data_IF_525192954873
#
_entry.id   IF_525192954873
#
_cell.length_a   1.000
_cell.length_b   1.000
_cell.length_c   1.000
_cell.angle_alpha   90.00
_cell.angle_beta   90.00
_cell.angle_gamma   90.00
#
_symmetry.space_group_name_H-M   'P 1'
#
loop_
_entity.id
_entity.type
_entity.pdbx_description
1 polymer ?
#
# COMPACT_ATOMS: atom_id res chain seq x y z
N UNK A 1 22.67 2.33 -21.45
CA UNK A 1 21.69 2.00 -21.97
C UNK A 1 21.80 0.66 -21.70
N UNK A 2 20.64 0.13 -20.57
CA UNK A 2 20.80 -1.08 -19.82
C UNK A 2 20.42 -2.27 -21.22
N UNK A 3 20.64 -3.51 -21.00
CA UNK A 3 20.25 -4.57 -21.74
C UNK A 3 18.38 -4.19 -22.21
N UNK A 4 17.93 -4.84 -23.58
CA UNK A 4 16.75 -5.12 -23.41
C UNK A 4 16.35 -6.26 -23.07
N UNK A 5 15.14 -6.44 -22.58
CA UNK A 5 14.22 -7.79 -21.43
C UNK A 5 13.98 -8.36 -22.69
N UNK A 6 13.96 -9.67 -22.76
CA UNK A 6 13.78 -10.71 -23.76
C UNK A 6 11.68 -10.77 -24.04
N UNK A 7 11.31 -10.47 -22.80
CA UNK A 7 9.95 -10.24 -22.58
C UNK A 7 9.44 -8.99 -21.63
N UNK A 8 8.50 -8.35 -21.66
CA UNK A 8 7.65 -7.60 -20.52
C UNK A 8 7.93 -8.05 -19.51
N UNK A 9 7.31 -9.43 -18.80
CA UNK A 9 7.15 -9.94 -17.77
C UNK A 9 8.90 -10.65 -17.32
N UNK A 10 10.17 -10.44 -17.99
CA UNK A 10 10.98 -11.00 -17.58
C UNK A 10 11.58 -10.39 -16.15
N UNK A 11 12.27 -11.57 -15.27
CA UNK A 11 12.63 -10.86 -14.37
C UNK A 11 14.62 -10.97 -14.10
N UNK A 12 14.54 -9.42 -14.04
CA UNK A 12 16.24 -9.43 -14.14
C UNK A 12 16.55 -9.32 -12.78
N UNK A 13 17.53 -10.64 -12.33
CA UNK A 13 18.04 -10.81 -10.86
C UNK A 13 18.97 -10.85 -10.62
N UNK A 14 19.36 -10.48 -9.14
CA UNK A 14 21.02 -9.97 -8.61
C UNK A 14 21.19 -11.28 -7.94
N UNK A 15 22.37 -12.33 -8.44
CA UNK A 15 22.34 -13.24 -6.84
C UNK A 15 23.85 -13.23 -6.64
N UNK A 16 23.81 -12.87 -5.46
CA UNK A 16 25.18 -12.57 -4.60
C UNK A 16 25.58 -12.98 -3.68
N UNK A 17 26.88 -13.79 -3.41
CA UNK A 17 27.01 -14.43 -2.39
C UNK A 17 28.46 -13.49 -1.62
N UNK A 18 28.27 -13.20 -0.34
CA UNK A 18 29.61 -12.62 -0.19
C UNK A 18 30.50 -13.76 0.86
N UNK A 19 31.39 -13.51 0.76
CA UNK A 19 32.46 -14.84 1.66
C UNK A 19 34.06 -14.63 1.46
N UNK A 20 34.79 -14.76 2.30
CA UNK A 20 36.23 -14.05 1.99
C UNK A 20 36.63 -15.44 1.49
N UNK A 21 35.94 -16.62 1.72
CA UNK A 21 36.56 -17.64 1.93
C UNK A 21 36.22 -18.41 0.58
N UNK A 22 34.83 -18.24 0.24
CA UNK A 22 34.49 -19.48 -1.13
C UNK A 22 34.85 -18.18 -2.16
N UNK A 23 35.31 -16.98 -2.27
CA UNK A 23 35.52 -16.16 -2.91
C UNK A 23 37.33 -16.45 -3.35
N UNK A 24 37.66 -16.89 -2.57
CA UNK A 24 39.39 -17.23 -2.43
C UNK A 24 39.74 -18.90 -2.79
N UNK A 25 38.39 -19.60 -2.92
CA UNK A 25 38.43 -20.41 -3.30
C UNK A 25 38.76 -21.34 -2.21
N UNK A 26 38.61 -21.51 -0.66
CA UNK A 26 39.09 -22.24 0.55
C UNK A 26 37.81 -23.51 0.14
N UNK A 27 36.47 -22.76 -0.30
CA UNK A 27 35.27 -23.84 -0.15
C UNK A 27 34.39 -23.50 -1.30
N UNK A 28 33.70 -24.14 -1.88
CA UNK A 28 32.54 -24.31 -2.74
C UNK A 28 31.43 -23.32 -2.11
N UNK A 29 31.20 -22.38 -3.28
CA UNK A 29 30.11 -21.20 -2.75
C UNK A 29 28.78 -21.96 -2.69
N UNK A 30 27.99 -22.64 -1.58
CA UNK A 30 26.63 -22.81 -1.70
C UNK A 30 25.73 -21.80 -1.84
N UNK A 31 26.01 -20.73 -1.37
CA UNK A 31 24.91 -19.61 -1.37
C UNK A 31 24.09 -19.37 -2.59
N UNK A 32 24.92 -19.10 -3.83
CA UNK A 32 24.57 -18.50 -5.16
C UNK A 32 23.39 -19.88 -5.52
N UNK A 33 23.77 -21.30 -5.94
CA UNK A 33 23.49 -22.07 -6.15
C UNK A 33 21.96 -22.32 -5.26
N UNK A 34 21.74 -22.48 -4.30
CA UNK A 34 20.50 -22.92 -3.24
C UNK A 34 19.67 -21.52 -3.69
N UNK A 35 19.84 -20.22 -3.84
CA UNK A 35 19.35 -18.88 -4.20
C UNK A 35 18.88 -19.09 -5.55
N UNK A 36 19.42 -19.40 -6.10
CA UNK A 36 18.97 -19.46 -7.88
C UNK A 36 17.73 -20.92 -7.70
N UNK A 37 18.52 -22.07 -7.12
CA UNK A 37 17.41 -23.37 -7.40
C UNK A 37 16.16 -22.94 -6.90
N UNK A 38 15.99 -21.87 -5.46
CA UNK A 38 15.06 -21.48 -4.85
C UNK A 38 14.29 -20.55 -5.53
N UNK A 39 14.86 -19.56 -6.40
CA UNK A 39 14.61 -18.70 -7.27
C UNK A 39 13.58 -19.45 -8.35
N UNK A 40 14.02 -20.34 -9.43
CA UNK A 40 13.41 -21.39 -9.78
C UNK A 40 12.43 -22.37 -9.74
N UNK A 41 12.30 -22.48 -8.47
CA UNK A 41 11.35 -23.66 -7.81
C UNK A 41 10.44 -22.59 -7.44
N UNK A 42 10.44 -21.35 -6.90
CA UNK A 42 9.31 -20.11 -6.96
C UNK A 42 8.29 -19.20 -7.88
N UNK A 43 9.35 -18.64 -8.77
CA UNK A 43 9.00 -17.86 -9.46
C UNK A 43 8.30 -18.46 -11.03
N UNK A 44 7.64 -18.27 -11.71
CA UNK A 44 6.98 -18.39 -12.78
C UNK A 44 7.59 -17.80 -14.26
N UNK A 45 7.38 -16.05 -13.72
CA UNK A 45 8.36 -15.36 -14.69
C UNK A 45 9.52 -15.94 -15.70
N UNK A 46 10.11 -15.70 -16.85
CA UNK A 46 11.61 -15.51 -17.31
C UNK A 46 12.54 -14.97 -16.34
N UNK A 47 13.37 -15.37 -16.40
CA UNK A 47 14.76 -14.87 -15.35
C UNK A 47 15.54 -14.82 -15.72
N UNK A 48 16.19 -13.56 -15.95
CA UNK A 48 17.82 -13.30 -16.43
C UNK A 48 18.45 -13.24 -14.95
N UNK A 49 19.36 -13.88 -15.03
CA UNK A 49 20.08 -14.28 -14.06
C UNK A 49 21.49 -13.79 -13.60
N UNK A 50 21.65 -12.65 -13.02
CA UNK A 50 23.42 -12.74 -12.97
C UNK A 50 23.72 -12.79 -11.42
N UNK A 51 24.73 -13.67 -11.27
CA UNK A 51 25.74 -13.98 -10.93
C UNK A 51 27.12 -13.30 -9.80
N UNK A 52 27.35 -13.14 -8.79
CA UNK A 52 28.54 -12.46 -8.21
C UNK A 52 28.75 -13.26 -7.03
N UNK A 53 30.17 -13.72 -6.72
CA UNK A 53 30.74 -14.35 -5.81
C UNK A 53 32.12 -13.28 -5.09
N UNK A 54 31.95 -12.79 -4.37
CA UNK A 54 32.68 -11.17 -4.03
C UNK A 54 33.39 -11.74 -2.63
N UNK A 55 34.45 -11.32 -1.80
CA UNK A 55 34.66 -10.81 -0.85
C UNK A 55 33.93 -10.21 0.24
N UNK A 56 34.38 -10.32 1.37
CA UNK A 56 33.82 -9.36 2.56
C UNK A 56 34.35 -8.06 2.78
N UNK A 57 34.17 -8.03 1.74
CA UNK A 57 34.93 -6.29 1.64
C UNK A 57 33.85 -4.88 0.66
N UNK A 58 33.27 -3.82 1.87
CA UNK A 58 32.62 -3.28 1.80
C UNK A 58 32.51 -2.45 0.51
N UNK A 59 33.68 -1.73 -0.03
CA UNK A 59 33.58 -1.03 -1.47
C UNK A 59 33.37 -2.20 -2.60
N UNK A 60 33.48 -3.39 -2.39
CA UNK A 60 33.54 -4.68 -3.44
C UNK A 60 32.27 -5.18 -3.94
N UNK A 61 30.92 -5.03 -2.00
CA UNK A 61 29.99 -5.54 -2.68
C UNK A 61 28.76 -3.93 -2.53
N UNK A 62 29.60 -2.64 -2.34
CA UNK A 62 28.75 -1.45 -2.46
C UNK A 62 28.82 -1.53 -4.07
N UNK A 63 29.96 -1.57 -4.92
CA UNK A 63 30.17 -1.65 -6.40
C UNK A 63 29.47 -2.74 -7.11
N UNK A 64 29.39 -3.84 -6.78
CA UNK A 64 28.65 -4.71 -7.26
C UNK A 64 27.14 -4.66 -7.44
N UNK A 65 26.06 -4.01 -6.08
CA UNK A 65 25.16 -3.85 -5.84
C UNK A 65 25.12 -2.51 -6.78
N UNK A 66 25.53 -1.53 -7.13
CA UNK A 66 25.44 -0.46 -7.96
C UNK A 66 25.81 -0.70 -10.03
N UNK A 67 26.91 -1.78 -9.65
CA UNK A 67 26.59 -2.57 -10.99
C UNK A 67 25.31 -3.48 -11.80
N UNK A 68 24.93 -4.06 -10.40
CA UNK A 68 23.77 -4.80 -11.23
C UNK A 68 22.46 -4.18 -11.46
N UNK A 69 22.46 -2.67 -10.44
CA UNK A 69 21.43 -2.19 -10.91
C UNK A 69 20.99 -1.10 -11.57
N UNK A 70 22.48 -0.60 -11.50
CA UNK A 70 22.54 0.67 -12.74
C UNK A 70 22.76 0.71 -13.80
N UNK A 71 23.81 -0.41 -14.09
CA UNK A 71 24.31 -1.00 -15.38
C UNK A 71 23.38 -2.18 -15.87
N UNK A 72 23.22 -3.37 -15.19
CA UNK A 72 22.58 -4.28 -15.64
C UNK A 72 20.66 -4.20 -15.70
N UNK A 73 20.43 -3.42 -15.09
CA UNK A 73 19.33 -3.41 -14.42
C UNK A 73 18.54 -4.31 -14.06
N UNK A 74 18.78 -4.87 -12.90
CA UNK A 74 18.43 -5.89 -11.97
C UNK A 74 17.28 -5.19 -11.31
N UNK A 75 16.03 -5.90 -11.13
CA UNK A 75 14.36 -5.86 -10.37
C UNK A 75 14.67 -6.03 -9.02
N UNK A 76 15.25 -7.23 -8.45
CA UNK A 76 15.57 -8.21 -7.31
C UNK A 76 17.13 -7.72 -7.33
N UNK A 77 17.86 -8.05 -6.14
CA UNK A 77 18.99 -8.62 -6.14
C UNK A 77 19.30 -9.09 -4.67
N UNK A 78 19.05 -10.69 -4.23
CA UNK A 78 19.28 -10.91 -3.60
C UNK A 78 20.88 -11.48 -2.49
N UNK A 79 21.37 -11.13 -1.23
CA UNK A 79 22.80 -11.14 -1.34
C UNK A 79 22.44 -12.28 -0.11
N UNK A 80 23.39 -12.90 0.30
CA UNK A 80 24.09 -13.96 1.36
C UNK A 80 25.38 -14.15 2.02
N UNK A 81 25.26 -14.08 2.98
CA UNK A 81 27.00 -14.20 3.93
C UNK A 81 26.77 -11.94 4.04
N UNK A 82 27.36 -12.51 4.80
CA UNK A 82 28.29 -10.46 5.35
C UNK A 82 27.23 -10.28 6.47
N UNK A 83 26.22 -10.81 6.92
CA UNK A 83 25.34 -10.43 7.61
C UNK A 83 24.73 -10.63 9.63
N UNK A 84 26.08 -10.87 9.99
CA UNK A 84 26.01 -11.17 11.55
C UNK A 84 27.04 -10.34 12.30
N UNK A 85 27.21 -10.55 13.44
CA UNK A 85 27.92 -9.12 14.31
C UNK A 85 29.66 -8.97 13.75
N UNK A 86 30.10 -9.61 13.21
CA UNK A 86 31.63 -9.84 12.86
C UNK A 86 31.92 -9.22 12.50
N UNK A 87 33.33 -8.09 13.05
CA UNK A 87 33.63 -7.20 11.91
C UNK A 87 34.34 -7.37 10.42
N UNK A 88 33.67 -8.62 10.52
CA UNK A 88 34.36 -8.44 8.61
C UNK A 88 32.59 -8.37 8.21
N UNK A 89 31.38 -8.68 8.67
CA UNK A 89 30.00 -8.66 8.55
C UNK A 89 29.61 -7.35 8.15
N UNK A 90 29.95 -6.77 6.95
CA UNK A 90 29.88 -5.19 6.13
C UNK A 90 28.44 -5.22 4.97
N UNK A 91 27.93 -6.34 5.23
CA UNK A 91 26.84 -6.32 4.20
C UNK A 91 25.69 -5.44 4.04
N UNK A 92 25.20 -5.60 5.45
CA UNK A 92 24.39 -4.17 6.02
C UNK A 92 24.84 -3.21 5.40
N UNK A 93 25.68 -2.69 5.85
CA UNK A 93 26.19 -1.17 5.75
C UNK A 93 26.33 -0.68 5.12
N UNK A 94 26.84 -1.83 3.56
CA UNK A 94 27.53 -1.42 2.46
C UNK A 94 25.99 -1.68 1.34
N UNK A 95 24.82 -2.12 2.11
CA UNK A 95 23.20 -2.27 1.17
C UNK A 95 22.77 -1.25 1.53
N UNK A 96 22.67 -0.28 2.48
CA UNK A 96 22.22 0.93 3.46
C UNK A 96 22.84 1.85 2.64
N UNK A 97 24.41 1.98 2.49
CA UNK A 97 24.75 3.01 1.72
C UNK A 97 24.65 3.17 0.12
N UNK A 98 23.80 1.75 -0.69
CA UNK A 98 23.54 2.10 -1.93
C UNK A 98 22.11 2.28 -2.57
N UNK A 99 21.49 2.40 -0.80
CA UNK A 99 20.42 2.31 -1.35
C UNK A 99 19.26 3.84 -1.39
N UNK A 100 18.53 4.35 -1.58
CA UNK A 100 17.92 5.31 -1.65
C UNK A 100 16.66 5.29 -0.28
N UNK A 101 15.87 4.33 -0.31
CA UNK A 101 15.05 4.28 0.98
C UNK A 101 15.62 3.23 1.15
N UNK A 102 15.25 2.83 2.65
CA UNK A 102 15.66 1.60 3.91
C UNK A 102 14.00 1.19 3.69
N UNK A 103 13.85 -0.05 3.79
CA UNK A 103 12.72 -1.06 4.01
C UNK A 103 12.84 -2.03 5.13
N UNK A 104 12.85 -1.27 6.33
CA UNK A 104 12.97 -1.63 7.88
C UNK A 104 12.35 -3.92 7.82
N UNK A 105 10.79 -3.33 7.42
CA UNK A 105 9.90 -4.81 7.63
C UNK A 105 10.96 -5.56 7.13
N UNK A 106 11.55 -5.89 5.91
CA UNK A 106 11.91 -6.71 5.59
C UNK A 106 12.87 -7.74 6.41
N UNK A 107 13.92 -6.71 7.40
CA UNK A 107 14.76 -7.23 8.35
C UNK A 107 14.04 -7.61 9.45
N UNK A 108 12.65 -6.96 9.76
CA UNK A 108 11.95 -7.20 11.18
C UNK A 108 11.52 -8.87 10.85
N UNK A 109 10.69 -9.09 9.36
CA UNK A 109 10.12 -10.29 9.70
C UNK A 109 11.18 -11.43 8.83
N UNK A 110 12.29 -10.80 8.77
CA UNK A 110 13.40 -12.01 8.21
C UNK A 110 14.18 -12.55 10.27
N UNK A 111 13.96 -11.39 10.90
CA UNK A 111 14.60 -11.90 12.45
C UNK A 111 13.52 -12.55 12.77
N UNK A 112 12.41 -12.16 12.99
CA UNK A 112 10.77 -13.05 12.96
C UNK A 112 11.00 -14.70 12.82
N UNK A 113 10.99 -14.84 11.89
CA UNK A 113 11.21 -16.08 11.55
C UNK A 113 12.11 -16.86 11.93
N UNK A 114 13.41 -16.65 11.58
CA UNK A 114 14.78 -17.27 11.79
C UNK A 114 14.91 -17.39 13.41
N UNK A 115 13.61 -16.49 14.20
CA UNK A 115 13.97 -16.55 15.83
C UNK A 115 13.10 -17.43 16.44
N UNK A 116 12.06 -18.62 14.87
CA UNK A 116 11.34 -19.60 15.18
C UNK A 116 12.53 -20.75 15.18
N UNK A 117 13.58 -20.59 14.89
CA UNK A 117 14.47 -21.53 14.20
C UNK A 117 15.87 -21.83 15.37
N UNK A 118 16.52 -20.32 15.60
CA UNK A 118 17.32 -20.27 16.24
C UNK A 118 17.26 -19.25 17.25
N UNK A 119 17.79 -19.29 18.57
CA UNK A 119 17.28 -18.55 19.54
C UNK A 119 18.34 -17.01 19.24
N UNK A 120 19.99 -17.01 18.30
CA UNK A 120 20.50 -16.24 18.22
C UNK A 120 20.48 -15.69 16.48
N UNK A 121 18.91 -15.27 16.18
CA UNK A 121 18.75 -14.53 15.24
C UNK A 121 18.80 -13.48 15.23
N UNK A 122 18.40 -12.95 16.81
CA UNK A 122 18.42 -11.49 17.26
C UNK A 122 19.82 -11.16 16.68
N UNK A 123 20.83 -11.94 16.38
CA UNK A 123 21.89 -10.94 16.52
C UNK A 123 22.37 -10.59 14.97
N UNK A 124 21.21 -11.27 14.06
CA UNK A 124 21.30 -10.95 12.79
C UNK A 124 21.06 -9.55 12.03
N UNK A 125 21.77 -8.86 11.27
CA UNK A 125 21.98 -7.26 11.27
C UNK A 125 20.97 -7.43 9.62
N UNK A 126 20.54 -8.31 8.97
CA UNK A 126 19.36 -8.22 7.92
C UNK A 126 18.94 -6.96 7.42
N UNK A 127 18.81 -6.79 6.40
CA UNK A 127 18.09 -5.58 5.44
C UNK A 127 17.67 -5.43 4.42
N UNK A 128 17.12 -4.43 4.46
CA UNK A 128 16.55 -4.81 2.45
C UNK A 128 16.63 -3.02 2.00
N UNK A 129 16.66 -2.94 1.19
CA UNK A 129 16.90 -1.23 0.58
C UNK A 129 16.21 -1.13 -0.80
N UNK A 130 15.42 0.05 -1.13
CA UNK A 130 15.15 0.20 -2.66
C UNK A 130 16.61 1.46 -2.93
N UNK A 131 16.86 0.51 -4.29
CA UNK A 131 18.31 1.83 -5.02
C UNK A 131 17.30 2.39 -6.60
N UNK A 132 16.93 3.58 -6.26
CA UNK A 132 16.20 4.69 -7.52
C UNK A 132 17.49 4.72 -8.52
N UNK A 133 17.27 4.95 -9.45
CA UNK A 133 17.98 5.85 -10.54
C UNK A 133 16.96 6.63 -11.36
N UNK A 134 17.13 7.33 -12.38
CA UNK A 134 15.85 8.31 -12.82
C UNK A 134 15.43 7.08 -13.57
N UNK A 135 15.66 6.19 -14.10
CA UNK A 135 15.08 5.09 -15.07
C UNK A 135 14.73 3.64 -14.79
N UNK A 136 15.26 3.76 -13.14
CA UNK A 136 14.60 2.00 -12.63
C UNK A 136 15.17 2.43 -11.06
N UNK A 137 14.22 1.17 -10.65
CA UNK A 137 14.18 0.75 -9.14
C UNK A 137 14.48 -0.40 -9.28
N UNK A 138 15.10 -1.05 -7.99
CA UNK A 138 15.61 -2.41 -7.49
C UNK A 138 14.97 -2.12 -6.04
N UNK A 139 14.63 -4.03 -5.64
CA UNK A 139 14.84 -4.22 -4.41
C UNK A 139 16.30 -4.90 -4.27
N UNK A 140 16.94 -4.52 -2.88
CA UNK A 140 17.66 -5.66 -2.65
C UNK A 140 17.66 -5.99 -1.14
N UNK A 141 18.15 -7.22 -1.26
CA UNK A 141 17.78 -7.59 -0.16
C UNK A 141 19.06 -8.75 0.90
N UNK A 142 19.31 -8.23 1.97
CA UNK A 142 20.56 -8.59 2.72
C UNK A 142 19.85 -10.56 3.32
N UNK A 143 20.09 -11.42 2.56
CA UNK A 143 19.53 -12.88 3.69
C UNK A 143 20.79 -13.61 4.42
N UNK A 144 20.37 -14.89 5.37
CA UNK A 144 20.98 -14.62 6.00
C UNK A 144 22.40 -16.26 4.97
N UNK A 145 23.22 -16.05 5.76
CA UNK A 145 24.82 -16.49 5.47
C UNK A 145 24.14 -18.19 4.98
N UNK A 146 23.43 -18.77 6.02
CA UNK A 146 23.43 -20.12 5.90
C UNK A 146 22.29 -20.73 4.64
N UNK A 147 22.93 -21.48 3.82
CA UNK A 147 21.97 -22.18 2.74
C UNK A 147 20.21 -22.51 3.26
N UNK A 148 20.35 -23.41 4.24
CA UNK A 148 19.53 -23.45 4.57
C UNK A 148 17.89 -22.99 5.41
N UNK A 149 18.83 -21.74 5.91
CA UNK A 149 17.98 -20.34 6.45
C UNK A 149 17.56 -19.44 5.44
N UNK A 150 18.50 -19.57 4.16
CA UNK A 150 17.45 -18.88 2.77
C UNK A 150 15.93 -19.29 2.58
N UNK A 151 15.81 -20.41 2.59
CA UNK A 151 14.48 -21.41 1.89
C UNK A 151 13.35 -21.01 3.04
N UNK A 152 13.94 -21.22 4.46
CA UNK A 152 12.97 -20.80 5.60
C UNK A 152 12.43 -19.20 5.88
N UNK A 153 13.51 -18.72 5.06
CA UNK A 153 13.51 -17.25 5.37
C UNK A 153 12.48 -16.48 4.08
N UNK A 154 12.61 -17.37 3.21
CA UNK A 154 12.04 -17.10 1.71
C UNK A 154 10.30 -17.36 1.59
N UNK A 155 10.30 -18.13 2.45
CA UNK A 155 9.18 -19.21 2.36
C UNK A 155 7.89 -19.30 3.74
N UNK A 156 8.54 -18.39 4.90
CA UNK A 156 8.19 -18.57 5.99
C UNK A 156 7.64 -20.25 6.82
N UNK A 157 7.00 -20.09 7.47
CA UNK A 157 6.62 -20.81 8.70
C UNK A 157 5.00 -21.83 8.13
N UNK A 158 5.05 -22.92 8.42
CA UNK A 158 3.99 -24.10 7.82
C UNK A 158 3.53 -24.59 8.98
N UNK A 159 2.58 -25.13 9.04
CA UNK A 159 1.93 -25.76 10.13
C UNK A 159 1.73 -26.91 9.80
N UNK A 160 1.30 -27.80 10.31
CA UNK A 160 1.56 -29.18 10.51
C UNK A 160 0.28 -29.71 9.68
N UNK A 161 -0.80 -29.06 9.03
CA UNK A 161 -1.62 -29.12 8.38
C UNK A 161 -1.61 -28.28 6.89
N UNK A 162 0.02 -28.00 6.58
CA UNK A 162 0.51 -26.83 5.04
C UNK A 162 -0.04 -25.65 5.36
N UNK A 163 -0.77 -25.10 6.25
CA UNK A 163 -1.20 -23.66 5.88
C UNK A 163 0.03 -22.92 6.45
N UNK A 164 0.02 -21.73 5.89
CA UNK A 164 1.14 -20.49 6.63
C UNK A 164 1.29 -19.69 8.16
N UNK A 165 2.17 -20.00 8.85
CA UNK A 165 1.24 -19.56 10.28
C UNK A 165 2.36 -18.52 10.22
N UNK A 166 3.69 -18.46 10.24
CA UNK A 166 4.33 -16.95 9.22
C UNK A 166 4.40 -16.74 8.10
N UNK A 167 4.04 -16.12 7.03
CA UNK A 167 4.74 -15.68 5.78
C UNK A 167 6.21 -15.33 5.81
N UNK A 168 6.76 -15.62 4.82
CA UNK A 168 8.04 -15.42 4.18
C UNK A 168 8.20 -14.21 3.50
N UNK A 169 9.54 -13.96 3.97
CA UNK A 169 9.47 -12.06 2.85
C UNK A 169 9.11 -12.20 1.62
N UNK A 170 8.92 -13.69 0.83
CA UNK A 170 8.77 -13.55 -0.71
C UNK A 170 7.76 -13.26 -0.91
N UNK A 171 6.81 -13.64 0.46
CA UNK A 171 5.37 -13.20 0.11
C UNK A 171 4.88 -11.53 -0.73
N UNK A 172 5.67 -10.88 0.00
CA UNK A 172 5.56 -9.67 -0.40
C UNK A 172 6.51 -8.95 -1.88
N UNK A 173 7.65 -9.58 -1.73
CA UNK A 173 8.54 -9.26 -2.84
C UNK A 173 8.06 -8.71 -4.28
N UNK A 174 6.98 -9.49 -4.43
CA UNK A 174 6.75 -9.10 -5.83
C UNK A 174 5.82 -8.12 -5.81
N UNK A 175 4.54 -8.32 -5.13
CA UNK A 175 4.30 -6.55 -4.79
C UNK A 175 4.73 -5.41 -4.73
N UNK A 176 6.07 -5.51 -4.33
CA UNK A 176 7.05 -4.38 -4.05
C UNK A 176 7.87 -3.78 -5.47
N UNK A 177 8.04 -5.21 -5.97
CA UNK A 177 8.33 -5.09 -7.84
C UNK A 177 7.34 -4.41 -8.41
N UNK A 178 6.42 -4.71 -8.52
CA UNK A 178 5.40 -4.21 -8.80
C UNK A 178 5.30 -2.49 -8.95
N UNK A 179 5.55 -2.27 -7.14
CA UNK A 179 5.04 -0.21 -7.06
C UNK A 179 5.99 -0.01 -7.41
N UNK A 180 7.33 -0.48 -7.84
CA UNK A 180 8.82 0.48 -8.32
C UNK A 180 8.82 0.44 -9.43
N UNK A 181 7.97 0.00 -10.53
CA UNK A 181 7.58 -0.39 -11.72
C UNK A 181 8.27 -1.16 -12.31
N UNK A 182 8.72 -2.58 -11.98
CA UNK A 182 9.07 -3.62 -12.38
C UNK A 182 7.92 -4.65 -12.83
N UNK A 183 8.66 -5.63 -13.50
CA UNK A 183 7.32 -6.65 -13.77
C UNK A 183 6.65 -7.39 -12.95
N UNK A 184 5.77 -7.91 -13.51
CA UNK A 184 4.77 -8.65 -12.92
C UNK A 184 5.26 -9.83 -12.36
N UNK A 185 5.45 -9.91 -11.45
CA UNK A 185 5.73 -11.33 -10.88
C UNK A 185 4.89 -12.53 -10.42
N UNK A 186 5.19 -13.37 -11.13
CA UNK A 186 4.22 -14.55 -10.47
C UNK A 186 4.54 -15.90 -9.88
N UNK A 187 4.42 -16.14 -8.71
CA UNK A 187 4.72 -17.34 -7.76
C UNK A 187 4.16 -18.51 -8.25
N UNK A 188 4.72 -19.79 -7.57
CA UNK A 188 3.99 -21.28 -7.73
C UNK A 188 3.68 -21.37 -6.47
N UNK A 189 2.01 -21.18 -6.11
CA UNK A 189 1.73 -21.07 -5.08
C UNK A 189 1.95 -22.15 -3.85
N UNK A 190 2.25 -23.35 -4.26
CA UNK A 190 2.66 -24.57 -3.11
C UNK A 190 4.06 -24.04 -2.92
N UNK A 191 4.96 -23.52 -3.19
CA UNK A 191 6.29 -22.88 -3.02
C UNK A 191 5.85 -21.47 -1.72
N UNK A 192 5.69 -20.61 -2.85
CA UNK A 192 4.72 -19.29 -1.54
C UNK A 192 3.70 -18.49 -2.63
N UNK A 193 2.84 -18.17 -1.46
CA UNK A 193 2.33 -17.63 -2.05
C UNK A 193 2.30 -16.08 -2.18
N UNK A 194 2.56 -15.54 -3.26
CA UNK A 194 2.67 -14.00 -3.56
C UNK A 194 1.33 -13.36 -2.84
N UNK A 195 1.54 -12.74 -1.81
CA UNK A 195 0.23 -11.56 -2.02
C UNK A 195 0.03 -10.46 -2.33
N UNK A 196 -0.85 -9.78 -3.40
CA UNK A 196 -1.33 -8.63 -3.75
C UNK A 196 -2.48 -8.40 -3.60
N UNK A 197 -2.69 -6.90 -2.73
CA UNK A 197 -3.91 -6.52 -2.63
C UNK A 197 -4.92 -6.56 -4.23
N UNK A 198 -6.59 -6.87 -4.02
CA UNK A 198 -7.38 -7.06 -5.44
C UNK A 198 -7.26 -5.96 -6.32
N UNK A 199 -6.72 -4.95 -5.91
CA UNK A 199 -6.78 -3.93 -7.17
C UNK A 199 -5.09 -4.00 -7.96
N UNK A 200 -4.20 -4.79 -7.28
CA UNK A 200 -3.45 -4.65 -7.69
C UNK A 200 -2.89 -6.24 -8.43
N UNK A 201 -4.06 -7.19 -7.93
CA UNK A 201 -4.69 -8.14 -9.10
C UNK A 201 -4.54 -8.39 -10.68
N UNK A 202 -3.23 -9.16 -11.40
CA UNK A 202 -4.14 -9.02 -13.23
C UNK A 202 -4.99 -10.39 -12.78
N UNK A 203 -6.44 -9.80 -13.57
CA UNK A 203 -7.39 -10.92 -13.65
C UNK A 203 -6.16 -11.85 -14.81
N UNK A 204 -6.57 -13.46 -14.44
CA UNK A 204 -6.19 -14.52 -15.92
C UNK A 204 -7.15 -14.00 -16.16
N UNK A 205 -6.44 -14.69 -18.07
CA UNK A 205 -7.73 -14.90 -18.66
C UNK A 205 -8.16 -15.82 -18.32
N UNK A 206 -9.60 -15.47 -18.25
CA UNK A 206 -10.66 -17.00 -17.69
C UNK A 206 -10.14 -17.86 -19.12
N UNK A 207 -10.39 -19.12 -19.21
CA UNK A 207 -10.49 -20.23 -20.42
C UNK A 207 -11.80 -19.97 -20.87
N UNK A 208 -11.74 -19.95 -22.13
CA UNK A 208 -12.74 -19.28 -23.26
C UNK A 208 -13.74 -20.55 -22.89
N UNK A 209 -14.89 -20.01 -22.37
CA UNK A 209 -16.09 -21.14 -22.41
C UNK A 209 -16.71 -20.11 -23.99
N UNK A 210 -17.10 -20.61 -24.83
CA UNK A 210 -17.14 -20.23 -26.24
C UNK A 210 -19.18 -19.91 -25.42
N UNK A 211 -18.88 -18.40 -25.46
CA UNK A 211 -20.70 -17.97 -24.95
C UNK A 211 -20.73 -17.16 -26.20
N UNK A 212 -22.41 -17.31 -26.85
CA UNK A 212 -22.46 -17.12 -28.02
C UNK A 212 -22.70 -15.60 -28.15
N UNK A 213 -22.87 -14.92 -29.54
CA UNK A 213 -22.62 -13.42 -29.34
C UNK A 213 -24.06 -12.78 -28.63
N UNK A 214 -23.85 -11.95 -27.68
CA UNK A 214 -24.30 -11.08 -27.29
C UNK A 214 -24.87 -9.93 -28.02
N UNK A 215 -25.76 -9.33 -28.95
CA UNK A 215 -26.19 -7.88 -29.56
C UNK A 215 -25.35 -7.09 -28.26
N UNK A 216 -25.04 -5.88 -28.88
CA UNK A 216 -24.70 -4.88 -27.74
C UNK A 216 -25.47 -3.89 -27.34
N UNK A 217 -26.82 -4.56 -26.93
CA UNK A 217 -27.58 -3.30 -25.92
C UNK A 217 -26.68 -2.36 -25.00
N UNK A 218 -26.94 -1.12 -25.34
CA UNK A 218 -26.60 -0.12 -24.42
C UNK A 218 -26.92 -0.33 -22.79
N UNK A 219 -25.81 -0.24 -22.11
CA UNK A 219 -26.32 -0.11 -20.97
C UNK A 219 -27.30 1.15 -20.31
N UNK A 220 -28.25 0.64 -19.67
CA UNK A 220 -29.36 1.55 -19.21
C UNK A 220 -28.70 1.68 -18.35
N UNK A 221 -28.48 2.93 -17.61
CA UNK A 221 -28.07 3.36 -16.49
C UNK A 221 -28.81 3.01 -15.62
N UNK A 222 -28.51 1.81 -14.26
CA UNK A 222 -29.69 1.41 -13.44
C UNK A 222 -30.16 2.77 -12.49
N UNK A 223 -31.29 2.77 -12.53
CA UNK A 223 -31.73 3.79 -12.03
C UNK A 223 -31.72 3.59 -10.44
N UNK A 224 -30.57 4.60 -9.71
CA UNK A 224 -30.39 4.41 -8.45
C UNK A 224 -31.39 4.07 -7.61
N UNK A 225 -31.72 3.65 -6.45
CA UNK A 225 -32.76 3.66 -5.41
C UNK A 225 -32.75 4.89 -4.74
N UNK A 226 -33.48 5.92 -4.59
CA UNK A 226 -33.94 7.23 -4.13
C UNK A 226 -33.10 7.47 -2.88
N UNK A 227 -31.52 7.69 -3.08
CA UNK A 227 -30.75 7.59 -1.71
C UNK A 227 -31.46 9.02 -0.74
N UNK A 228 -31.75 8.86 0.24
CA UNK A 228 -32.65 9.81 1.56
C UNK A 228 -30.92 10.60 1.74
N UNK A 229 -31.20 12.00 2.28
CA UNK A 229 -30.35 12.94 2.67
C UNK A 229 -30.26 13.08 4.01
N UNK A 230 -28.93 13.73 4.23
CA UNK A 230 -28.98 13.50 5.74
C UNK A 230 -29.96 13.90 6.57
N UNK A 231 -30.42 13.55 7.84
CA UNK A 231 -31.37 14.33 8.77
C UNK A 231 -30.93 16.01 8.80
N UNK A 232 -31.62 16.85 9.06
CA UNK A 232 -30.96 18.08 9.29
C UNK A 232 -30.67 17.89 10.98
N UNK A 233 -31.54 17.01 11.35
CA UNK A 233 -31.24 16.84 12.87
C UNK A 233 -29.73 16.15 13.31
N UNK A 234 -29.57 15.31 12.41
CA UNK A 234 -28.02 14.55 12.17
C UNK A 234 -26.61 15.97 11.77
N UNK A 235 -26.91 16.99 11.53
CA UNK A 235 -25.87 17.83 11.10
C UNK A 235 -25.86 19.03 11.68
N UNK A 236 -24.13 19.14 12.27
CA UNK A 236 -23.95 19.93 13.42
C UNK A 236 -23.57 21.14 12.35
N UNK A 237 -23.32 22.25 12.28
CA UNK A 237 -23.29 23.52 11.63
C UNK A 237 -22.47 24.17 13.06
N UNK A 238 -21.08 24.42 12.46
CA UNK A 238 -20.22 25.37 13.69
C UNK A 238 -19.74 26.34 12.38
N UNK A 239 -19.57 27.39 13.15
CA UNK A 239 -18.60 28.69 12.46
C UNK A 239 -18.30 29.01 13.84
N UNK A 240 -16.55 29.89 13.15
CA UNK A 240 -15.54 30.32 14.55
C UNK A 240 -16.24 31.06 15.10
N UNK A 241 -16.39 31.47 16.51
CA UNK A 241 -17.27 32.06 17.64
C UNK A 241 -16.32 33.61 17.35
N UNK A 242 -15.33 33.45 17.60
CA UNK A 242 -14.44 34.65 17.46
C UNK A 242 -14.07 35.46 15.98
N UNK A 243 -14.78 34.94 14.56
CA UNK A 243 -14.85 35.33 13.37
C UNK A 243 -15.57 36.94 13.64
N UNK A 244 -14.65 37.88 12.95
CA UNK A 244 -15.52 39.09 12.52
C UNK A 244 -16.32 39.07 11.56
N UNK A 245 -15.52 38.42 10.21
CA UNK A 245 -16.59 38.22 9.18
C UNK A 245 -17.48 37.11 8.79
N UNK A 246 -17.91 37.17 8.11
CA UNK A 246 -18.92 35.69 7.26
C UNK A 246 -17.99 34.74 7.17
N UNK A 247 -17.94 33.77 7.01
CA UNK A 247 -17.68 32.60 6.68
C UNK A 247 -17.50 32.24 4.94
N UNK A 248 -16.11 32.59 4.02
CA UNK A 248 -16.18 32.63 2.47
C UNK A 248 -16.36 31.24 2.39
N UNK A 249 -16.00 30.13 3.19
CA UNK A 249 -15.81 28.94 2.74
C UNK A 249 -16.63 28.18 3.20
N UNK A 250 -16.86 26.71 2.94
CA UNK A 250 -17.27 25.84 3.91
C UNK A 250 -16.62 24.51 3.87
N UNK A 251 -16.45 23.67 4.95
CA UNK A 251 -15.74 22.62 4.88
C UNK A 251 -17.05 21.36 5.55
N UNK A 252 -17.07 20.74 4.99
CA UNK A 252 -18.07 19.31 5.66
C UNK A 252 -17.14 18.23 5.63
N UNK A 253 -17.13 17.92 7.02
CA UNK A 253 -16.15 17.16 7.31
C UNK A 253 -16.87 16.10 8.13
N UNK A 254 -16.05 14.85 7.92
CA UNK A 254 -16.97 13.23 8.10
C UNK A 254 -15.76 12.93 9.54
N UNK A 255 -16.58 12.26 10.34
CA UNK A 255 -15.51 11.71 11.73
C UNK A 255 -15.53 10.55 11.27
N UNK A 256 -14.54 9.79 12.18
CA UNK A 256 -14.43 8.41 12.06
C UNK A 256 -15.17 7.46 12.36
N UNK A 257 -14.74 6.28 12.21
CA UNK A 257 -15.80 5.35 12.54
C UNK A 257 -15.79 5.25 14.49
N UNK A 258 -17.31 5.12 15.09
CA UNK A 258 -17.11 4.80 16.28
C UNK A 258 -17.64 6.51 17.13
N UNK A 259 -17.18 7.62 16.62
CA UNK A 259 -17.08 8.85 17.11
C UNK A 259 -18.31 9.70 16.37
N UNK A 260 -18.44 10.90 16.77
CA UNK A 260 -19.79 11.83 16.31
C UNK A 260 -19.36 13.13 16.04
N UNK A 261 -20.08 14.04 15.54
CA UNK A 261 -20.16 15.37 14.43
C UNK A 261 -19.46 16.14 15.94
N UNK A 262 -19.79 15.67 17.20
CA UNK A 262 -19.14 16.81 18.70
C UNK A 262 -17.70 16.82 18.46
N UNK A 263 -16.86 15.83 18.41
CA UNK A 263 -15.72 15.49 18.20
C UNK A 263 -15.05 16.81 17.38
N UNK A 264 -15.57 16.86 16.21
CA UNK A 264 -14.71 18.15 15.67
C UNK A 264 -15.30 19.76 15.68
N UNK A 265 -16.22 19.68 17.15
CA UNK A 265 -16.87 20.90 16.48
C UNK A 265 -15.99 21.56 17.26
N UNK A 266 -14.94 21.68 17.95
CA UNK A 266 -13.81 22.73 17.88
C UNK A 266 -13.35 23.15 16.87
N UNK A 267 -12.72 22.55 15.97
CA UNK A 267 -12.30 22.65 14.72
C UNK A 267 -12.16 24.38 13.89
N UNK A 268 -13.29 24.56 14.08
CA UNK A 268 -13.23 26.09 13.21
C UNK A 268 -12.63 27.28 14.08
N UNK A 269 -12.75 27.04 15.34
CA UNK A 269 -11.90 27.55 16.42
C UNK A 269 -10.37 27.75 16.48
N UNK A 270 -10.11 26.64 16.03
CA UNK A 270 -8.40 26.12 16.51
C UNK A 270 -7.91 26.69 14.70
N UNK A 271 -8.26 26.30 13.70
CA UNK A 271 -8.48 26.98 12.61
C UNK A 271 -7.59 28.12 12.50
N UNK A 272 -8.61 29.17 13.45
CA UNK A 272 -8.78 30.81 13.46
C UNK A 272 -7.55 30.75 14.21
N UNK A 273 -7.41 30.34 15.22
CA UNK A 273 -6.36 30.57 16.04
C UNK A 273 -4.97 30.21 15.63
N UNK A 274 -5.37 29.52 14.28
CA UNK A 274 -3.54 29.50 14.05
C UNK A 274 -3.17 30.69 12.24
N UNK A 275 -4.49 30.91 12.39
CA UNK A 275 -4.47 32.11 11.21
C UNK A 275 -4.63 31.13 10.12
N UNK A 276 -5.99 30.66 10.16
CA UNK A 276 -6.66 29.85 9.01
C UNK A 276 -7.72 30.75 8.26
N UNK A 277 -8.56 30.40 7.61
CA UNK A 277 -9.61 31.26 6.94
C UNK A 277 -10.52 31.06 7.90
N UNK A 278 -11.55 31.82 8.09
CA UNK A 278 -12.94 31.43 8.34
C UNK A 278 -13.94 30.66 7.29
N UNK A 279 -13.73 29.80 8.14
CA UNK A 279 -14.69 28.58 7.54
C UNK A 279 -15.89 27.72 8.00
N UNK A 280 -16.86 27.95 7.48
CA UNK A 280 -18.26 27.30 7.80
C UNK A 280 -18.16 26.12 8.13
N UNK A 281 -18.09 25.17 9.16
CA UNK A 281 -18.22 23.71 9.31
C UNK A 281 -19.14 22.42 9.70
N UNK A 282 -20.02 22.17 8.50
CA UNK A 282 -20.83 21.12 8.45
C UNK A 282 -20.74 19.66 8.72
N UNK A 283 -20.75 19.34 9.54
CA UNK A 283 -20.40 18.17 10.21
C UNK A 283 -21.81 16.94 10.46
N UNK A 284 -21.69 16.61 9.43
CA UNK A 284 -22.90 15.22 9.65
C UNK A 284 -22.88 14.06 10.64
N UNK A 285 -23.67 13.19 10.73
CA UNK A 285 -23.57 11.90 11.41
C UNK A 285 -23.43 10.76 10.64
N UNK A 286 -22.77 10.09 11.15
CA UNK A 286 -23.23 8.81 9.95
C UNK A 286 -24.37 8.29 11.13
N UNK A 287 -24.69 7.15 10.11
CA UNK A 287 -25.80 6.24 10.72
C UNK A 287 -25.32 5.38 11.57
N UNK A 288 -26.04 5.23 12.97
CA UNK A 288 -25.52 3.76 13.89
C UNK A 288 -25.85 2.85 13.14
N UNK A 289 -24.96 2.02 12.73
CA UNK A 289 -25.03 0.74 12.40
C UNK A 289 -24.14 -0.20 12.88
N UNK A 290 -24.65 -1.84 12.41
CA UNK A 290 -23.97 -3.21 12.95
C UNK A 290 -22.81 -3.14 11.94
N UNK A 291 -21.74 -3.34 12.63
CA UNK A 291 -20.39 -3.08 11.97
C UNK A 291 -20.12 -5.07 11.72
N UNK A 292 -19.99 -5.50 10.70
CA UNK A 292 -19.51 -6.68 10.47
C UNK A 292 -17.97 -7.59 10.99
N UNK A 293 -17.59 -6.78 10.80
CA UNK A 293 -16.34 -7.10 11.63
C UNK A 293 -16.16 -7.31 13.36
N UNK A 294 -17.41 -7.05 13.68
CA UNK A 294 -17.62 -6.79 15.74
C UNK A 294 -18.83 -6.78 15.86
N UNK A 295 -19.49 -8.04 15.28
CA UNK A 295 -20.67 -8.11 15.84
C UNK A 295 -20.91 -7.65 17.29
N UNK A 296 -22.81 -7.85 17.56
CA UNK A 296 -23.11 -7.36 18.64
C UNK A 296 -22.79 -5.91 19.25
N UNK A 297 -22.00 -4.69 19.03
CA UNK A 297 -21.81 -3.27 18.89
C UNK A 297 -22.18 -2.48 17.93
N UNK A 298 -23.45 -2.01 17.69
CA UNK A 298 -23.49 -1.07 16.41
C UNK A 298 -22.73 0.33 17.02
N UNK A 299 -22.46 0.73 15.85
CA UNK A 299 -21.30 2.31 15.81
C UNK A 299 -22.10 2.98 14.49
N UNK A 300 -21.57 4.74 14.93
CA UNK A 300 -21.67 5.51 14.15
C UNK A 300 -20.13 4.89 13.11
N UNK A 301 -20.96 4.85 12.21
CA UNK A 301 -20.17 4.30 10.35
C UNK A 301 -20.52 4.58 8.97
N UNK A 302 -19.96 5.38 8.25
CA UNK A 302 -20.71 5.47 6.85
C UNK A 302 -20.40 4.61 6.16
N UNK A 303 -19.82 3.38 6.35
CA UNK A 303 -20.21 2.08 5.62
C UNK A 303 -19.85 1.12 6.46
N UNK A 304 -20.20 0.17 6.26
CA UNK A 304 -19.92 -1.22 7.13
C UNK A 304 -18.72 -1.72 6.75
N UNK A 305 -17.86 -2.28 8.15
CA UNK A 305 -16.29 -2.74 8.16
C UNK A 305 -16.85 -4.55 8.31
N UNK A 306 -16.73 -4.99 7.19
CA UNK A 306 -16.81 -6.39 7.28
C UNK A 306 -14.94 -7.38 6.83
N UNK A 307 -14.27 -6.99 7.28
CA UNK A 307 -13.34 -7.25 7.92
C UNK A 307 -12.13 -6.59 8.28
N UNK A 308 -11.06 -6.83 8.92
CA UNK A 308 -9.70 -6.45 9.99
C UNK A 308 -9.17 -5.82 8.75
N UNK A 309 -9.24 -6.41 7.73
CA UNK A 309 -8.52 -5.85 6.39
C UNK A 309 -9.01 -5.02 6.06
N UNK A 310 -8.33 -3.43 5.78
CA UNK A 310 -9.29 -2.33 5.16
C UNK A 310 -9.79 -2.47 3.43
N UNK A 311 -9.15 -2.99 2.81
CA UNK A 311 -9.58 -3.29 1.43
C UNK A 311 -9.79 -4.86 1.34
N UNK A 312 -10.22 -5.74 2.85
CA UNK A 312 -10.77 -6.79 1.97
C UNK A 312 -12.35 -7.05 2.19
N UNK A 313 -13.45 -7.15 1.10
CA UNK A 313 -15.02 -7.50 1.20
C UNK A 313 -15.31 -6.56 1.52
N UNK A 314 -14.80 -5.08 1.13
CA UNK A 314 -15.33 -3.51 1.13
C UNK A 314 -17.11 -3.85 1.38
N UNK A 315 -17.85 -2.66 1.45
CA UNK A 315 -18.86 -2.82 1.86
C UNK A 315 -19.08 -1.45 0.50
N UNK A 316 -19.56 -2.08 -1.00
CA UNK A 316 -19.72 -1.38 -2.08
C UNK A 316 -20.86 0.02 -2.12
N UNK A 317 -22.18 -1.00 -1.37
CA UNK A 317 -23.29 -0.29 -1.66
C UNK A 317 -23.40 0.99 -0.74
N UNK A 318 -22.75 0.11 0.76
CA UNK A 318 -22.77 1.60 1.69
C UNK A 318 -21.98 2.55 1.79
N UNK A 319 -20.74 2.31 0.85
CA UNK A 319 -19.83 3.13 0.79
C UNK A 319 -20.34 4.10 -0.75
N UNK A 320 -20.95 3.81 -1.88
CA UNK A 320 -21.69 4.79 -2.65
C UNK A 320 -23.17 5.43 -2.40
N UNK A 321 -23.83 4.65 -1.54
CA UNK A 321 -25.07 5.55 -0.67
C UNK A 321 -24.05 6.54 0.13
N UNK A 322 -23.49 5.88 0.64
CA UNK A 322 -22.80 7.44 1.67
C UNK A 322 -22.18 8.54 0.69
N UNK A 323 -21.60 8.22 -0.46
CA UNK A 323 -20.78 9.05 -1.32
C UNK A 323 -22.25 10.05 -2.14
N UNK A 324 -23.24 9.29 -2.09
CA UNK A 324 -24.23 9.98 -3.10
C UNK A 324 -25.49 11.49 -1.73
N UNK A 325 -25.26 10.67 -0.77
CA UNK A 325 -25.59 11.46 0.35
C UNK A 325 -24.27 12.62 0.49
N UNK A 326 -23.63 12.37 1.03
CA UNK A 326 -22.17 13.28 0.74
C UNK A 326 -22.32 14.89 -1.03
N UNK A 327 -22.66 13.69 -2.02
CA UNK A 327 -22.83 14.76 -3.26
C UNK A 327 -24.55 15.64 -2.84
N UNK A 328 -25.44 15.30 -2.31
CA UNK A 328 -26.79 15.84 -2.01
C UNK A 328 -26.59 16.82 -0.94
N UNK A 329 -25.71 16.56 -0.11
CA UNK A 329 -24.92 17.92 0.94
C UNK A 329 -24.18 18.94 0.34
N UNK A 330 -23.49 18.64 -0.90
CA UNK A 330 -22.71 19.68 -1.36
C UNK A 330 -23.66 20.33 -2.22
N UNK A 331 -24.65 19.75 -3.01
CA UNK A 331 -26.04 20.86 -3.39
C UNK A 331 -26.80 21.69 -2.17
N UNK A 332 -26.69 21.30 -1.24
CA UNK A 332 -27.69 22.19 -0.48
C UNK A 332 -26.46 23.19 0.01
N UNK A 333 -25.50 22.86 0.71
CA UNK A 333 -24.53 23.81 0.74
C UNK A 333 -24.39 24.90 -0.09
N UNK A 334 -24.16 24.89 -1.58
CA UNK A 334 -24.06 25.48 -2.87
C UNK A 334 -25.69 26.21 -2.67
N UNK A 335 -27.04 25.45 -2.64
CA UNK A 335 -28.14 26.43 -2.53
C UNK A 335 -27.91 27.50 -1.49
N UNK A 336 -27.26 26.78 -0.30
CA UNK A 336 -27.32 27.92 0.79
C UNK A 336 -26.07 29.14 0.34
N UNK A 337 -25.86 29.53 -0.85
CA UNK A 337 -25.17 30.64 -1.02
C UNK A 337 -23.40 30.49 -1.16
N UNK A 338 -22.97 29.14 -0.82
CA UNK A 338 -21.62 28.70 -0.57
C UNK A 338 -21.06 28.27 -2.35
N UNK A 339 -20.13 28.91 -3.14
CA UNK A 339 -20.36 28.36 -4.54
C UNK A 339 -19.43 27.14 -3.82
N UNK A 340 -19.40 25.91 -5.20
CA UNK A 340 -19.14 24.37 -5.01
C UNK A 340 -17.36 24.80 -5.06
N UNK A 341 -16.62 25.69 -5.17
CA UNK A 341 -15.31 26.46 -5.47
C UNK A 341 -14.60 26.75 -4.61
N UNK A 342 -15.77 26.66 -3.19
CA UNK A 342 -15.06 27.33 -1.99
C UNK A 342 -16.02 26.10 -0.81
N UNK A 343 -15.88 25.18 -1.38
CA UNK A 343 -16.38 23.82 -0.76
C UNK A 343 -15.54 22.95 -0.75
N UNK A 344 -15.19 22.68 0.51
CA UNK A 344 -14.14 21.81 0.87
C UNK A 344 -14.46 20.08 1.53
N UNK A 345 -14.32 18.90 0.79
CA UNK A 345 -14.57 17.74 1.50
C UNK A 345 -13.10 17.11 2.48
N UNK A 346 -13.79 16.93 4.19
CA UNK A 346 -12.30 16.31 4.63
C UNK A 346 -13.11 15.23 5.22
N UNK A 347 -11.71 14.95 6.18
CA UNK A 347 -12.30 13.77 6.88
C UNK A 347 -11.18 12.96 7.84
N UNK A 348 -11.51 12.30 8.62
CA UNK A 348 -10.35 11.63 10.12
C UNK A 348 -10.94 10.04 9.62
N UNK A 349 -10.20 8.83 9.46
CA UNK A 349 -10.48 7.66 9.32
C UNK A 349 -11.69 6.99 8.51
N UNK A 350 -12.18 6.71 8.61
CA UNK A 350 -13.35 6.11 7.80
C UNK A 350 -14.28 7.37 6.70
N UNK A 351 -13.68 8.35 7.74
CA UNK A 351 -14.49 9.61 7.48
C UNK A 351 -13.93 10.59 6.27
N UNK A 352 -12.93 10.03 5.93
CA UNK A 352 -11.33 10.53 4.88
C UNK A 352 -11.57 9.31 4.01
N UNK A 353 -12.18 8.69 4.29
CA UNK A 353 -12.24 7.28 3.41
C UNK A 353 -13.49 7.46 2.47
N UNK A 354 -14.31 8.25 2.64
CA UNK A 354 -15.69 8.38 2.28
C UNK A 354 -15.72 9.93 1.30
N UNK A 355 -14.85 10.83 2.46
CA UNK A 355 -14.15 11.71 1.21
C UNK A 355 -13.55 12.02 -0.02
N UNK A 356 -12.80 11.12 0.14
CA UNK A 356 -12.30 10.80 -0.77
C UNK A 356 -12.57 10.01 -1.31
N UNK A 357 -13.45 9.24 -1.73
CA UNK A 357 -14.62 8.47 -2.40
C UNK A 357 -15.59 9.17 -3.21
N UNK A 358 -16.32 10.29 -2.75
CA UNK A 358 -17.32 11.15 -3.26
C UNK A 358 -16.27 12.29 -4.15
N UNK A 359 -15.30 12.70 -3.28
CA UNK A 359 -15.07 14.23 -3.80
C UNK A 359 -14.20 13.86 -5.39
N UNK A 360 -13.56 12.48 -5.56
CA UNK A 360 -12.87 12.26 -6.75
C UNK A 360 -14.06 12.02 -7.97
N UNK A 361 -15.16 11.90 -7.13
CA UNK A 361 -16.15 11.14 -8.44
C UNK A 361 -17.34 12.32 -8.76
N UNK A 362 -17.64 12.96 -8.22
CA UNK A 362 -18.30 14.30 -8.12
C UNK A 362 -18.40 15.31 -9.57
N UNK A 363 -19.06 15.44 -10.35
CA UNK A 363 -19.33 16.03 -11.97
C UNK A 363 -18.63 17.20 -12.01
N UNK A 364 -18.62 18.12 -11.35
CA UNK A 364 -18.46 19.54 -11.13
C UNK A 364 -17.10 19.54 -9.67
N UNK A 365 -16.14 20.09 -9.84
CA UNK A 365 -14.59 20.29 -9.01
C UNK A 365 -15.44 20.72 -7.53
N UNK A 366 -15.22 20.50 -6.35
CA UNK A 366 -15.17 20.86 -4.62
C UNK A 366 -13.95 21.98 -4.75
N UNK A 367 -13.60 22.60 -4.26
CA UNK A 367 -12.42 23.41 -3.41
C UNK A 367 -10.77 22.43 -3.38
N UNK A 368 -11.54 21.64 -2.85
CA UNK A 368 -10.46 20.22 -2.24
C UNK A 368 -10.79 19.43 -1.48
N UNK A 369 -9.95 18.49 -1.09
CA UNK A 369 -10.43 17.11 -0.24
C UNK A 369 -9.10 17.41 0.69
N UNK A 370 -9.41 17.10 2.17
CA UNK A 370 -8.51 16.83 3.44
C UNK A 370 -9.03 15.41 3.50
N UNK A 371 -7.69 14.62 3.43
CA UNK A 371 -8.08 13.37 4.41
C UNK A 371 -7.10 13.23 4.85
N UNK A 372 -7.20 13.03 6.26
CA UNK A 372 -6.67 12.78 7.64
C UNK A 372 -6.53 10.92 8.05
N UNK A 373 -5.41 10.37 8.04
CA UNK A 373 -5.24 9.14 8.63
C UNK A 373 -6.64 7.74 7.81
N UNK A 374 -7.01 8.42 6.21
CA UNK A 374 -8.06 7.96 5.41
C UNK A 374 -6.89 6.77 4.70
N UNK A 375 -7.96 6.31 3.72
CA UNK A 375 -7.89 5.61 2.69
C UNK A 375 -8.00 5.36 1.75
N UNK A 376 -8.28 4.73 0.56
CA UNK A 376 -9.01 5.34 -1.00
C UNK A 376 -10.30 3.83 -0.99
N UNK A 377 -10.75 3.85 -0.65
CA UNK A 377 -11.84 2.92 -0.56
C UNK A 377 -11.98 2.44 -2.33
N UNK A 378 -12.61 1.40 -2.42
CA UNK A 378 -13.09 0.84 -3.75
C UNK A 378 -12.14 1.16 -4.82
N UNK A 379 -10.60 0.95 -4.35
CA UNK A 379 -9.38 1.84 -5.58
C UNK A 379 -9.50 1.13 -6.89
N UNK A 380 -9.29 0.04 -6.42
CA UNK A 380 -9.52 -0.98 -7.92
C UNK A 380 -10.97 -0.06 -9.16
N UNK A 381 -11.98 0.39 -9.19
CA UNK A 381 -12.68 0.99 -9.45
C UNK A 381 -12.49 2.91 -9.60
N UNK A 382 -11.21 3.55 -9.01
CA UNK A 382 -10.99 4.87 -9.15
C UNK A 382 -10.50 4.95 -10.61
N UNK A 383 -10.10 4.70 -11.67
CA UNK A 383 -9.48 4.64 -13.04
C UNK A 383 -10.43 4.31 -14.13
N UNK A 384 -12.02 3.70 -13.61
CA UNK A 384 -13.37 4.05 -14.37
C UNK A 384 -14.30 5.12 -14.16
N UNK A 385 -14.27 5.59 -12.64
CA UNK A 385 -15.04 5.98 -11.90
C UNK A 385 -14.72 7.46 -11.67
N UNK A 386 -13.09 8.13 -11.66
CA UNK A 386 -13.07 9.09 -11.25
C UNK A 386 -13.11 10.42 -12.70
N UNK A 387 -14.49 11.14 -12.34
CA UNK A 387 -14.28 12.12 -13.17
C UNK A 387 -13.79 13.21 -13.65
N UNK A 388 -13.85 13.86 -15.20
CA UNK A 388 -12.85 14.87 -15.27
C UNK A 388 -12.91 16.08 -14.12
N UNK A 389 -13.84 15.84 -13.09
CA UNK A 389 -13.60 16.76 -12.18
C UNK A 389 -12.93 16.31 -11.07
N UNK A 390 -13.15 15.19 -10.63
CA UNK A 390 -12.33 14.88 -9.84
C UNK A 390 -11.36 14.45 -10.15
N UNK A 391 -10.36 14.77 -11.20
CA UNK A 391 -8.86 14.72 -11.56
C UNK A 391 -8.07 16.19 -11.34
N UNK A 392 -9.13 16.93 -11.46
CA UNK A 392 -8.60 18.15 -11.34
C UNK A 392 -8.81 18.99 -9.68
N UNK A 393 -9.59 18.00 -8.66
CA UNK A 393 -10.17 18.17 -7.30
C UNK A 393 -8.40 18.52 -6.59
N UNK A 394 -8.14 19.47 -5.97
CA UNK A 394 -6.84 18.95 -5.46
C UNK A 394 -6.98 18.44 -3.79
N UNK A 395 -6.12 17.52 -3.29
CA UNK A 395 -6.16 16.61 -2.67
C UNK A 395 -5.18 16.59 -1.48
N UNK A 396 -5.39 17.33 0.00
CA UNK A 396 -4.39 17.03 0.83
C UNK A 396 -4.66 15.82 1.37
N UNK A 397 -3.42 15.08 1.39
CA UNK A 397 -3.57 13.54 2.63
C UNK A 397 -2.28 13.52 3.65
N UNK A 398 -3.02 12.89 4.74
CA UNK A 398 -1.77 13.48 5.95
C UNK A 398 -2.42 11.74 6.61
N UNK A 399 -1.00 11.26 6.96
CA UNK A 399 -1.31 9.71 8.00
C UNK A 399 -0.07 9.86 9.06
N UNK A 400 -0.11 9.23 10.12
CA UNK A 400 0.66 9.11 10.88
C UNK A 400 1.69 8.26 10.27
N UNK A 401 3.37 8.63 10.56
CA UNK A 401 4.25 7.27 10.33
C UNK A 401 4.20 6.39 11.05
N UNK A 402 3.89 5.95 12.56
CA UNK A 402 3.55 5.08 13.92
C UNK A 402 2.04 4.86 14.12
N UNK A 403 1.16 3.89 13.05
CA UNK A 403 -0.14 3.86 13.46
C UNK A 403 -0.50 2.69 12.82
N UNK A 404 -0.49 1.27 13.31
CA UNK A 404 -1.60 0.29 12.96
C UNK A 404 -3.04 1.30 13.17
N UNK A 405 -3.73 1.39 12.25
CA UNK A 405 -5.16 1.54 12.26
C UNK A 405 -5.56 0.81 13.03
N UNK A 406 -6.13 1.04 14.11
CA UNK A 406 -7.04 0.69 14.76
C UNK A 406 -8.27 1.13 14.36
N UNK A 407 -8.97 0.41 13.17
CA UNK A 407 -10.13 0.79 12.85
C UNK A 407 -11.29 0.09 13.96
#
# INVERSE_FOLDING_TARGET
MKPPRKSENELILGLVSVSDRASKGVYDDRGIPELEAWCRKAIINPMAVHKRLIPDERFEIEKTLRELVDIIGCDLVLTTGGTGPSRRDVTPEATLAVGTREMPGFGEQMRAISGHFVPTAILSRQTAVLRETPDHAALIINLPGQPKAIAETLEGLRGKDGKSVVNGIFAAVPYCIDLIGGPYVETREEVVRAFRPKSAQRLKPAEEKQAEPVQPSQPAKPAEPAVKPFDPKDILMVSPRRAQNAPEAAVIWLHGMGVDNNDFAPFPDEILDFGGPVCRFILPNAPVREISAHPGYPLRAWYDVRSDKIDDNEDRAGIRETAARISLLITDVEKAGIPRSRIFLGGFSQGAAAALYAGLREEEPVAGIVALSGYLPLAGTLFSEITPAGRKTPVFMAHGQIGRAHV
#
